data_IF_056402241109
#
_entry.id   IF_056402241109
#
_cell.length_a   1.000
_cell.length_b   1.000
_cell.length_c   1.000
_cell.angle_alpha   90.00
_cell.angle_beta   90.00
_cell.angle_gamma   90.00
#
_symmetry.space_group_name_H-M   'P 1'
#
loop_
_entity.id
_entity.type
_entity.pdbx_description
1 polymer ?
#
# COMPACT_ATOMS: atom_id res chain seq x y z
N UNK A 1 -8.57 -38.35 -76.53
CA UNK A 1 -8.96 -37.22 -75.75
C UNK A 1 -8.06 -36.16 -76.08
N UNK A 2 -8.01 -35.05 -76.27
CA UNK A 2 -7.83 -34.01 -76.90
C UNK A 2 -6.67 -33.15 -76.22
N UNK A 3 -5.48 -32.24 -76.83
CA UNK A 3 -4.87 -31.61 -75.66
C UNK A 3 -5.47 -30.34 -75.18
N UNK A 4 -6.14 -30.16 -75.64
CA UNK A 4 -7.01 -28.97 -74.95
C UNK A 4 -7.77 -29.43 -73.11
N UNK A 5 -8.86 -30.58 -73.93
CA UNK A 5 -9.53 -31.09 -72.35
C UNK A 5 -8.42 -31.71 -71.84
N UNK A 6 -7.35 -32.15 -72.01
CA UNK A 6 -6.70 -32.84 -70.75
C UNK A 6 -5.95 -31.13 -70.28
N UNK A 7 -5.48 -30.03 -71.06
CA UNK A 7 -5.26 -28.95 -70.40
C UNK A 7 -6.22 -28.59 -68.96
N UNK A 8 -7.94 -28.14 -69.91
CA UNK A 8 -8.78 -27.76 -68.80
C UNK A 8 -9.34 -28.61 -67.87
N UNK A 9 -9.02 -30.00 -67.76
CA UNK A 9 -9.24 -30.72 -66.85
C UNK A 9 -8.25 -30.53 -65.37
N UNK A 10 -7.08 -30.32 -66.05
CA UNK A 10 -5.85 -29.83 -65.19
C UNK A 10 -6.07 -28.85 -64.29
N UNK A 11 -6.60 -27.37 -65.16
CA UNK A 11 -6.29 -26.11 -64.38
C UNK A 11 -7.69 -26.33 -63.67
N UNK A 12 -8.77 -26.58 -64.03
CA UNK A 12 -10.43 -26.76 -62.86
C UNK A 12 -9.82 -27.64 -61.72
N UNK A 13 -9.11 -28.78 -61.56
CA UNK A 13 -8.10 -29.46 -60.66
C UNK A 13 -7.19 -28.26 -59.37
N UNK A 14 -6.44 -27.89 -60.43
CA UNK A 14 -5.86 -26.84 -59.89
C UNK A 14 -6.19 -25.72 -59.37
N UNK A 15 -7.29 -25.38 -60.05
CA UNK A 15 -8.27 -24.60 -59.04
C UNK A 15 -9.16 -24.82 -57.72
N UNK A 16 -9.75 -26.06 -57.98
CA UNK A 16 -10.66 -26.74 -56.58
C UNK A 16 -9.23 -27.59 -55.79
N UNK A 17 -8.24 -27.07 -55.77
CA UNK A 17 -6.86 -28.17 -55.22
C UNK A 17 -6.45 -26.56 -54.18
N UNK A 18 -6.33 -25.15 -55.14
CA UNK A 18 -5.63 -24.04 -54.74
C UNK A 18 -7.28 -23.85 -53.07
N UNK A 19 -8.01 -23.73 -53.86
CA UNK A 19 -9.87 -23.44 -52.95
C UNK A 19 -9.33 -23.80 -51.73
N UNK A 20 -9.23 -25.38 -52.29
CA UNK A 20 -9.61 -26.32 -50.91
C UNK A 20 -8.05 -26.00 -49.84
N UNK A 21 -7.04 -25.56 -50.31
CA UNK A 21 -5.53 -25.24 -49.62
C UNK A 21 -6.13 -23.98 -48.65
N UNK A 22 -6.69 -23.01 -49.41
CA UNK A 22 -7.15 -21.49 -48.93
C UNK A 22 -8.01 -21.93 -47.60
N UNK A 23 -9.32 -22.40 -47.99
CA UNK A 23 -10.18 -22.62 -46.96
C UNK A 23 -9.63 -23.63 -45.72
N UNK A 24 -8.57 -24.70 -45.89
CA UNK A 24 -8.09 -24.95 -44.86
C UNK A 24 -7.55 -24.25 -43.92
N UNK A 25 -6.07 -23.63 -44.29
CA UNK A 25 -5.51 -22.56 -43.96
C UNK A 25 -6.71 -21.30 -42.91
N UNK A 26 -7.26 -20.80 -43.85
CA UNK A 26 -8.19 -20.18 -43.21
C UNK A 26 -9.51 -20.39 -42.05
N UNK A 27 -9.71 -21.96 -42.15
CA UNK A 27 -10.54 -22.88 -41.52
C UNK A 27 -9.81 -22.99 -40.22
N UNK A 28 -8.24 -23.35 -40.08
CA UNK A 28 -7.35 -22.97 -39.25
C UNK A 28 -7.14 -22.27 -38.38
N UNK A 29 -6.78 -20.80 -39.03
CA UNK A 29 -6.82 -19.47 -38.43
C UNK A 29 -8.19 -19.49 -37.45
N UNK A 30 -8.98 -19.52 -38.17
CA UNK A 30 -10.82 -19.26 -37.55
C UNK A 30 -10.57 -19.75 -36.17
N UNK A 31 -10.42 -21.58 -36.04
CA UNK A 31 -9.87 -22.40 -35.31
C UNK A 31 -9.56 -21.71 -33.67
N UNK A 32 -8.20 -21.48 -33.92
CA UNK A 32 -7.10 -20.47 -33.30
C UNK A 32 -8.17 -19.30 -32.91
N UNK A 33 -8.62 -18.64 -33.46
CA UNK A 33 -9.28 -17.16 -33.05
C UNK A 33 -10.62 -17.43 -32.14
N UNK A 34 -10.93 -18.68 -32.60
CA UNK A 34 -12.31 -19.04 -32.16
C UNK A 34 -12.29 -19.78 -30.50
N UNK A 35 -10.66 -20.51 -30.48
CA UNK A 35 -10.46 -20.75 -29.10
C UNK A 35 -9.78 -19.15 -28.06
N UNK A 36 -8.97 -18.39 -28.70
CA UNK A 36 -8.61 -17.60 -27.88
C UNK A 36 -10.16 -16.93 -27.64
N UNK A 37 -10.81 -16.86 -28.27
CA UNK A 37 -12.26 -15.75 -27.98
C UNK A 37 -12.81 -16.69 -26.61
N UNK A 38 -12.62 -17.96 -26.86
CA UNK A 38 -13.57 -18.85 -25.93
C UNK A 38 -12.87 -18.77 -24.18
N UNK A 39 -11.64 -19.05 -24.41
CA UNK A 39 -10.77 -18.45 -23.11
C UNK A 39 -11.23 -17.45 -22.40
N UNK A 40 -10.78 -16.24 -23.85
CA UNK A 40 -11.25 -14.97 -23.20
C UNK A 40 -12.45 -15.01 -22.21
N UNK A 41 -13.46 -15.08 -22.50
CA UNK A 41 -14.65 -15.28 -22.39
C UNK A 41 -14.68 -15.89 -21.36
N UNK A 42 -14.39 -16.94 -20.75
CA UNK A 42 -13.83 -17.56 -19.30
C UNK A 42 -13.17 -17.09 -18.33
N UNK A 43 -12.17 -16.04 -18.99
CA UNK A 43 -11.72 -15.61 -18.24
C UNK A 43 -12.00 -14.32 -17.64
N UNK A 44 -13.05 -13.37 -18.52
CA UNK A 44 -13.54 -12.61 -18.38
C UNK A 44 -14.88 -12.32 -16.90
N UNK A 45 -15.19 -13.95 -17.31
CA UNK A 45 -16.53 -14.46 -16.65
C UNK A 45 -16.43 -14.96 -15.24
N UNK A 46 -14.92 -15.02 -15.08
CA UNK A 46 -14.59 -15.48 -13.59
C UNK A 46 -14.32 -14.37 -12.96
N UNK A 47 -13.06 -13.43 -13.93
CA UNK A 47 -13.18 -12.13 -13.15
C UNK A 47 -14.45 -11.19 -12.55
N UNK A 48 -15.63 -11.13 -13.46
CA UNK A 48 -16.70 -10.95 -12.95
C UNK A 48 -17.34 -11.38 -12.00
N UNK A 49 -16.96 -12.79 -11.64
CA UNK A 49 -17.58 -13.66 -10.54
C UNK A 49 -16.48 -13.29 -9.57
N UNK A 50 -15.22 -13.17 -9.72
CA UNK A 50 -14.30 -12.31 -8.15
C UNK A 50 -14.71 -11.05 -8.00
N UNK A 51 -15.26 -9.87 -9.08
CA UNK A 51 -15.46 -8.71 -8.69
C UNK A 51 -16.40 -8.45 -7.84
N UNK A 52 -18.11 -9.57 -7.97
CA UNK A 52 -19.05 -9.32 -7.51
C UNK A 52 -18.83 -9.35 -6.12
N UNK A 53 -17.71 -10.72 -5.78
CA UNK A 53 -17.28 -10.97 -4.03
C UNK A 53 -16.63 -10.10 -3.37
N UNK A 54 -15.82 -9.11 -4.24
CA UNK A 54 -14.80 -7.96 -3.63
C UNK A 54 -15.61 -6.59 -3.66
N UNK A 55 -16.54 -6.36 -4.15
CA UNK A 55 -17.18 -5.29 -4.79
C UNK A 55 -17.59 -4.36 -3.21
N UNK A 56 -18.51 -5.01 -2.91
CA UNK A 56 -19.19 -5.10 -1.36
C UNK A 56 -18.10 -4.38 0.03
N UNK A 57 -16.94 -5.16 -0.28
CA UNK A 57 -15.78 -5.26 1.04
C UNK A 57 -14.87 -3.71 0.73
N UNK A 58 -14.87 -3.50 -1.11
CA UNK A 58 -13.99 -2.17 -1.24
C UNK A 58 -14.86 -1.55 -1.13
N UNK A 59 -16.23 -0.96 -0.76
CA UNK A 59 -17.47 -0.17 -0.59
C UNK A 59 -16.88 0.31 0.70
N UNK A 60 -17.37 -0.80 1.97
CA UNK A 60 -17.08 -0.79 3.19
C UNK A 60 -15.70 -0.02 3.69
N UNK A 61 -14.27 -0.57 3.33
CA UNK A 61 -12.84 0.26 3.25
C UNK A 61 -13.07 1.73 2.71
N UNK A 62 -13.53 1.45 1.57
CA UNK A 62 -13.28 3.18 1.21
C UNK A 62 -13.99 3.86 2.15
N UNK A 63 -15.61 3.48 2.58
CA UNK A 63 -16.32 4.33 3.41
C UNK A 63 -15.48 4.46 4.92
N UNK A 64 -14.89 3.62 5.47
CA UNK A 64 -14.53 3.27 6.47
C UNK A 64 -12.94 4.11 6.52
N UNK A 65 -12.09 3.63 5.50
CA UNK A 65 -11.00 4.55 5.33
C UNK A 65 -11.17 6.26 5.22
N UNK A 66 -12.05 6.29 4.33
CA UNK A 66 -13.00 7.97 4.41
C UNK A 66 -12.86 8.74 5.64
N UNK A 67 -13.64 7.70 6.61
CA UNK A 67 -14.10 8.15 8.01
C UNK A 67 -12.58 8.42 8.94
N UNK A 68 -11.75 7.63 8.45
CA UNK A 68 -10.27 7.28 9.69
C UNK A 68 -9.57 8.44 9.20
N UNK A 69 -9.69 8.92 7.56
CA UNK A 69 -8.98 10.03 6.84
C UNK A 69 -9.26 11.48 7.51
N UNK A 70 -10.69 11.37 7.61
CA UNK A 70 -11.06 12.57 7.93
C UNK A 70 -11.20 13.03 9.32
N UNK A 71 -10.86 11.78 10.07
CA UNK A 71 -10.39 11.63 11.66
C UNK A 71 -9.15 12.36 12.13
N UNK A 72 -8.12 11.73 11.01
CA UNK A 72 -6.99 11.98 11.08
C UNK A 72 -6.09 13.39 11.36
N UNK A 73 -6.61 15.00 10.92
CA UNK A 73 -6.08 15.31 11.35
C UNK A 73 -6.75 16.23 12.89
N UNK A 74 -7.68 15.44 13.78
CA UNK A 74 -8.04 15.64 14.61
C UNK A 74 -7.34 14.99 15.66
N UNK A 75 -6.74 13.70 15.44
CA UNK A 75 -5.81 12.70 16.27
C UNK A 75 -4.32 13.37 16.10
N UNK A 76 -4.06 14.34 14.89
CA UNK A 76 -2.95 14.47 14.70
C UNK A 76 -3.03 15.89 16.10
N UNK A 77 -3.69 16.87 15.48
CA UNK A 77 -3.77 17.86 16.27
C UNK A 77 -4.00 17.87 17.85
N UNK A 78 -4.83 16.65 18.42
CA UNK A 78 -4.46 15.90 19.85
C UNK A 78 -3.15 15.39 20.43
N UNK A 79 -3.04 14.93 19.07
CA UNK A 79 -1.08 14.61 19.59
C UNK A 79 0.06 15.26 19.21
N UNK A 80 -0.25 16.63 19.00
CA UNK A 80 0.55 17.65 18.98
C UNK A 80 0.06 18.24 19.92
N UNK A 81 -1.34 19.04 20.73
CA UNK A 81 -1.60 19.12 22.29
C UNK A 81 -1.34 18.38 22.84
N UNK A 82 -1.07 17.50 23.16
CA UNK A 82 -0.62 16.87 24.02
C UNK A 82 1.05 16.77 24.57
N UNK A 83 1.89 16.67 23.14
CA UNK A 83 3.48 16.46 23.03
C UNK A 83 3.54 18.14 23.40
N UNK A 84 3.14 19.36 22.73
CA UNK A 84 3.41 20.76 23.13
C UNK A 84 2.86 21.20 25.04
N UNK A 85 1.91 20.25 25.87
CA UNK A 85 1.46 20.53 26.65
C UNK A 85 2.29 20.12 27.93
N UNK A 86 2.62 18.91 27.54
CA UNK A 86 4.17 18.45 28.22
C UNK A 86 5.61 18.32 27.94
N UNK A 87 5.51 19.16 27.36
CA UNK A 87 7.37 19.41 26.67
C UNK A 87 7.71 20.16 27.68
N UNK A 88 8.50 20.14 28.44
CA UNK A 88 9.30 20.82 29.87
C UNK A 88 9.66 22.15 28.68
N UNK A 89 9.75 22.99 29.01
CA UNK A 89 9.76 24.62 28.97
C UNK A 89 10.78 25.07 30.46
N UNK A 90 12.42 25.11 30.25
CA UNK A 90 12.32 25.43 31.23
C UNK A 90 12.50 26.83 31.42
N UNK A 91 11.52 27.41 32.70
CA UNK A 91 12.01 28.95 33.20
C UNK A 91 13.22 29.75 32.63
N UNK A 92 12.52 30.81 32.17
CA UNK A 92 13.96 31.81 31.64
C UNK A 92 14.74 31.90 33.29
N UNK A 93 15.84 31.77 33.15
CA UNK A 93 16.83 32.26 34.17
C UNK A 93 16.87 33.26 35.38
N UNK A 94 16.09 34.24 34.93
CA UNK A 94 15.77 35.24 35.90
C UNK A 94 14.42 34.69 36.35
N UNK A 95 13.71 33.74 36.39
CA UNK A 95 12.52 33.41 37.23
C UNK A 95 12.52 32.32 37.92
N UNK A 96 13.81 31.53 38.06
CA UNK A 96 14.42 30.49 38.14
C UNK A 96 15.55 30.95 39.70
N UNK A 97 15.29 32.51 40.11
CA UNK A 97 16.18 33.00 41.00
C UNK A 97 15.38 32.46 42.26
N UNK A 98 15.27 31.36 42.22
CA UNK A 98 15.02 30.83 43.82
C UNK A 98 15.58 31.47 44.88
N UNK A 99 15.25 32.24 45.74
CA UNK A 99 15.86 32.59 47.19
C UNK A 99 17.33 31.55 47.74
N UNK A 100 17.89 32.03 47.84
CA UNK A 100 19.60 31.84 47.86
C UNK A 100 18.86 30.56 49.33
N UNK A 101 18.78 29.33 49.49
CA UNK A 101 18.76 28.70 50.33
C UNK A 101 19.35 28.94 50.99
N UNK A 102 18.11 29.15 52.23
CA UNK A 102 18.50 30.00 53.89
C UNK A 102 20.03 29.43 54.36
N UNK A 103 20.85 30.04 54.28
CA UNK A 103 22.32 29.68 55.00
C UNK A 103 22.29 29.82 56.45
N UNK A 104 22.78 28.78 57.37
CA UNK A 104 22.88 28.88 58.61
C UNK A 104 24.10 30.27 58.86
N UNK A 105 24.32 30.44 59.26
CA UNK A 105 25.45 32.24 60.04
C UNK A 105 26.86 30.95 59.58
N UNK A 106 26.91 29.87 60.09
CA UNK A 106 28.35 29.01 59.55
C UNK A 106 28.64 29.07 58.72
N UNK A 107 27.84 29.64 57.43
CA UNK A 107 28.12 29.84 56.31
C UNK A 107 27.26 28.13 55.34
N UNK A 108 28.41 26.73 55.81
CA UNK A 108 27.49 25.61 55.25
C UNK A 108 26.85 24.60 56.39
N UNK A 109 25.89 24.64 56.13
CA UNK A 109 24.69 22.95 57.11
C UNK A 109 25.15 21.93 56.07
N UNK A 110 26.37 21.06 57.56
CA UNK A 110 26.82 19.78 56.79
C UNK A 110 25.29 18.97 56.92
N UNK A 111 24.27 18.74 55.85
CA UNK A 111 23.23 18.24 56.13
C UNK A 111 23.58 16.51 56.03
N UNK A 112 22.79 15.96 57.01
CA UNK A 112 22.90 13.99 56.80
C UNK A 112 21.57 13.60 56.18
N UNK A 113 20.98 14.45 55.24
CA UNK A 113 19.35 14.03 54.98
C UNK A 113 19.70 13.12 53.90
N UNK A 114 21.00 13.15 52.66
CA UNK A 114 21.20 11.86 52.13
C UNK A 114 21.73 10.62 52.67
N UNK A 115 22.40 10.59 53.64
CA UNK A 115 22.69 9.56 54.55
C UNK A 115 21.60 8.56 54.69
N UNK A 116 20.23 9.19 55.06
CA UNK A 116 18.85 8.45 55.59
C UNK A 116 17.78 8.11 54.24
N UNK A 117 18.64 8.32 52.94
CA UNK A 117 18.03 7.66 51.77
C UNK A 117 18.54 6.90 51.15
N UNK A 118 20.14 6.70 51.32
CA UNK A 118 21.32 5.96 50.29
C UNK A 118 21.75 7.26 49.23
N UNK A 119 21.36 8.27 48.93
CA UNK A 119 21.98 8.97 47.94
C UNK A 119 23.39 9.22 48.09
N UNK A 120 24.12 8.76 47.31
CA UNK A 120 25.35 9.04 47.53
C UNK A 120 26.17 9.70 46.26
N UNK A 121 25.98 11.34 46.16
CA UNK A 121 26.53 12.07 44.96
C UNK A 121 27.88 11.70 44.53
N UNK A 122 28.98 11.14 44.95
CA UNK A 122 30.19 11.14 44.68
C UNK A 122 30.07 9.65 43.39
N UNK A 123 28.89 8.89 43.58
CA UNK A 123 28.81 7.26 42.97
C UNK A 123 28.10 7.74 41.84
N UNK A 124 27.56 9.35 41.04
CA UNK A 124 26.87 8.97 40.21
C UNK A 124 27.78 8.98 38.91
N UNK A 125 27.90 8.22 37.70
CA UNK A 125 28.56 8.51 36.71
C UNK A 125 28.52 10.16 36.34
N UNK A 126 29.84 10.98 36.05
CA UNK A 126 29.84 12.33 34.78
C UNK A 126 28.49 12.04 33.48
#
# INVERSE_FOLDING_TARGET
MTTLVVLSVVDVVLLIAGLALYLWIVGGQLGRVATNLEECAELVREIKKNAEAIEPGLQQVTRTGGVVAGALPLLYGMAEGIVTGVTYKPAPAEELAHPAPARPAMGRRRTRLHEGVGYDPEKLPA
#
